data_IF_866708184291
#
_entry.id   IF_866708184291
#
_cell.length_a   1.000
_cell.length_b   1.000
_cell.length_c   1.000
_cell.angle_alpha   90.00
_cell.angle_beta   90.00
_cell.angle_gamma   90.00
#
_symmetry.space_group_name_H-M   'P 1'
#
loop_
_entity.id
_entity.type
_entity.pdbx_description
1 polymer ?
#
# COMPACT_ATOMS: atom_id res chain seq x y z
N UNK A 1 -31.68 -0.15 -7.13
CA UNK A 1 -30.91 0.48 -8.00
C UNK A 1 -29.31 0.10 -7.94
N UNK A 2 -28.72 0.77 -9.16
CA UNK A 2 -27.14 -0.05 -8.87
C UNK A 2 -26.49 0.93 -8.03
N UNK A 3 -24.86 0.32 -7.20
CA UNK A 3 -24.42 0.90 -6.60
C UNK A 3 -23.03 0.92 -6.85
N UNK A 4 -22.76 2.56 -7.62
CA UNK A 4 -21.47 2.47 -8.15
C UNK A 4 -20.08 2.45 -6.92
N UNK A 5 -18.88 1.81 -6.52
CA UNK A 5 -18.31 1.61 -5.95
C UNK A 5 -17.06 2.05 -6.41
N UNK A 6 -16.22 3.01 -5.84
CA UNK A 6 -14.87 3.37 -6.26
C UNK A 6 -13.65 3.04 -5.33
N UNK A 7 -12.93 2.12 -5.80
CA UNK A 7 -12.09 1.47 -4.51
C UNK A 7 -11.09 2.64 -4.34
N UNK A 8 -10.20 3.53 -5.42
CA UNK A 8 -9.83 4.41 -4.92
C UNK A 8 -10.06 5.43 -3.95
N UNK A 9 -10.91 5.27 -3.37
CA UNK A 9 -11.77 6.25 -2.60
C UNK A 9 -11.58 5.82 -0.78
N UNK A 10 -10.96 4.33 -1.09
CA UNK A 10 -10.35 3.91 0.62
C UNK A 10 -8.70 3.79 0.20
N UNK A 11 -8.33 4.48 -1.01
CA UNK A 11 -6.46 4.51 -0.58
C UNK A 11 -6.49 5.76 0.25
N UNK A 12 -5.59 5.45 1.25
CA UNK A 12 -5.16 6.55 2.00
C UNK A 12 -4.96 7.88 1.75
N UNK A 13 -5.02 9.03 1.98
CA UNK A 13 -4.08 10.03 1.51
C UNK A 13 -3.29 10.32 2.55
N UNK A 14 -1.84 11.00 1.89
CA UNK A 14 -0.63 11.13 2.41
C UNK A 14 0.53 10.55 1.36
N UNK A 15 1.99 11.34 1.25
CA UNK A 15 3.10 11.32 0.69
C UNK A 15 3.50 9.76 0.40
N UNK A 16 3.77 9.24 -0.43
CA UNK A 16 4.39 8.23 -0.38
C UNK A 16 5.70 8.27 -0.54
N UNK A 17 7.03 7.71 0.45
CA UNK A 17 8.32 7.79 -0.04
C UNK A 17 9.35 6.95 0.21
N UNK A 18 9.90 6.69 -0.60
CA UNK A 18 11.08 5.62 -1.05
C UNK A 18 12.50 5.96 -0.28
N UNK A 19 12.72 5.00 0.78
CA UNK A 19 14.37 4.87 1.47
C UNK A 19 14.48 3.78 0.49
N UNK A 20 15.50 3.87 -0.28
CA UNK A 20 16.74 3.40 -0.89
C UNK A 20 18.03 2.62 -0.08
N UNK A 21 18.22 1.47 0.41
CA UNK A 21 19.42 1.70 1.30
C UNK A 21 20.34 1.59 0.49
N UNK A 22 20.29 1.65 -0.70
CA UNK A 22 21.81 2.17 -1.50
C UNK A 22 23.00 3.03 -1.01
N UNK A 23 21.70 4.01 -0.43
CA UNK A 23 22.24 5.45 -0.23
C UNK A 23 22.95 5.55 1.50
N UNK A 24 22.98 3.98 1.68
CA UNK A 24 23.12 4.01 3.72
C UNK A 24 24.37 3.03 3.01
N UNK A 25 24.92 2.21 1.92
CA UNK A 25 25.92 1.64 2.44
C UNK A 25 27.37 2.07 1.28
N UNK A 26 28.23 1.62 2.26
CA UNK A 26 30.09 2.22 1.86
C UNK A 26 29.99 1.80 0.19
N UNK A 27 30.66 3.02 0.01
CA UNK A 27 30.70 2.90 -1.56
C UNK A 27 29.19 2.51 -2.68
N UNK A 28 27.74 2.56 -2.44
CA UNK A 28 27.15 1.77 -2.65
C UNK A 28 26.84 0.81 -3.02
N UNK A 29 27.90 -0.09 -1.82
CA UNK A 29 28.04 -1.80 -2.69
C UNK A 29 27.91 -2.71 -1.00
N UNK A 30 28.47 -2.22 -0.20
CA UNK A 30 28.76 -2.68 1.25
C UNK A 30 28.41 -2.30 2.27
N UNK A 31 27.47 -3.38 3.10
CA UNK A 31 27.25 -2.27 4.52
C UNK A 31 28.10 -2.94 5.41
N UNK A 32 28.45 -1.40 5.98
CA UNK A 32 29.21 -1.49 6.95
C UNK A 32 28.49 -0.94 8.69
N UNK A 33 28.59 -1.72 9.28
CA UNK A 33 27.70 -1.76 10.31
C UNK A 33 28.18 -0.16 11.28
N UNK A 34 28.98 0.38 11.22
CA UNK A 34 29.56 1.74 12.36
C UNK A 34 29.11 2.80 10.63
N UNK A 35 28.72 2.75 9.92
CA UNK A 35 29.27 3.50 8.52
C UNK A 35 27.27 3.57 8.39
N UNK A 36 27.01 2.20 8.57
CA UNK A 36 24.85 2.61 8.10
C UNK A 36 24.49 3.06 9.92
N UNK A 37 25.05 2.59 10.29
CA UNK A 37 24.60 3.95 12.10
C UNK A 37 24.48 4.90 12.45
N UNK A 38 25.44 5.18 11.16
CA UNK A 38 26.14 6.89 11.09
C UNK A 38 24.74 7.42 10.84
N UNK A 39 25.02 7.13 9.26
CA UNK A 39 24.03 7.18 7.92
C UNK A 39 22.74 7.47 8.72
N UNK A 40 22.03 6.45 9.10
CA UNK A 40 20.74 6.12 9.56
C UNK A 40 20.68 7.56 10.70
N UNK A 41 21.96 7.41 11.81
CA UNK A 41 21.31 9.22 12.76
C UNK A 41 21.55 10.01 11.97
N UNK A 42 21.48 10.09 11.01
CA UNK A 42 21.44 11.52 9.96
C UNK A 42 20.28 11.52 9.53
N UNK A 43 19.32 10.93 9.43
CA UNK A 43 18.37 10.91 9.07
C UNK A 43 17.32 11.80 9.86
N UNK A 44 16.77 13.07 8.79
CA UNK A 44 15.76 14.08 9.96
C UNK A 44 14.38 12.94 9.73
N UNK A 45 13.67 12.58 10.59
CA UNK A 45 12.60 11.72 11.00
C UNK A 45 11.54 13.02 10.46
N UNK A 46 11.61 14.08 10.76
CA UNK A 46 10.34 15.47 10.19
C UNK A 46 10.04 15.00 8.65
N UNK A 47 11.29 14.94 7.78
CA UNK A 47 10.86 14.43 6.52
C UNK A 47 9.64 13.76 6.35
N UNK A 48 9.62 12.37 6.98
CA UNK A 48 8.65 11.74 6.93
C UNK A 48 7.19 11.34 7.70
N UNK A 49 7.22 12.57 8.44
CA UNK A 49 5.98 12.86 9.26
C UNK A 49 5.00 12.39 8.37
N UNK A 50 3.94 11.59 9.02
CA UNK A 50 2.66 11.08 8.60
C UNK A 50 2.66 10.90 7.11
N UNK A 51 3.85 10.35 6.72
CA UNK A 51 4.18 9.97 5.34
C UNK A 51 3.79 8.45 5.18
N UNK A 52 3.73 7.65 4.38
CA UNK A 52 4.03 6.21 3.81
C UNK A 52 5.25 6.09 3.29
N UNK A 53 6.11 4.68 3.87
CA UNK A 53 7.33 4.77 3.50
C UNK A 53 7.30 3.32 3.14
N UNK A 54 8.09 3.31 1.91
CA UNK A 54 8.54 2.15 1.64
C UNK A 54 10.35 1.65 1.78
N UNK A 55 10.59 0.87 1.87
CA UNK A 55 12.04 0.77 2.45
C UNK A 55 12.65 -0.68 1.42
N UNK A 56 13.95 -0.21 0.61
CA UNK A 56 14.21 -1.41 -0.54
C UNK A 56 15.35 -0.91 -0.88
N UNK A 57 15.90 -2.18 -1.30
CA UNK A 57 17.25 -1.68 -2.14
C UNK A 57 17.75 -1.92 -3.25
N UNK A 58 18.07 -1.33 -4.06
CA UNK A 58 17.98 -1.32 -5.58
C UNK A 58 19.30 -1.67 -6.34
N UNK A 59 20.66 -1.98 -5.08
CA UNK A 59 21.54 -2.70 -5.48
C UNK A 59 21.52 -4.07 -4.90
N UNK A 60 22.50 -5.39 -6.07
CA UNK A 60 22.26 -6.67 -5.01
C UNK A 60 23.93 -6.48 -4.06
N UNK A 61 23.46 -6.06 -3.10
CA UNK A 61 24.06 -5.81 -1.67
C UNK A 61 23.26 -7.14 -0.93
N UNK A 62 24.35 -7.64 0.50
CA UNK A 62 23.98 -8.49 1.28
C UNK A 62 22.96 -7.00 2.39
N UNK A 63 22.29 -7.78 2.71
CA UNK A 63 21.76 -6.37 3.90
C UNK A 63 20.71 -7.49 4.82
N UNK A 64 21.75 -7.23 6.15
CA UNK A 64 20.80 -7.90 6.97
C UNK A 64 19.60 -7.71 7.57
N UNK A 65 18.60 -7.80 8.55
CA UNK A 65 17.62 -7.69 8.36
C UNK A 65 17.70 -6.55 9.78
N UNK A 66 18.81 -6.59 10.21
CA UNK A 66 18.41 -5.54 11.38
C UNK A 66 18.63 -3.99 10.82
N UNK A 67 19.17 -4.12 9.73
CA UNK A 67 19.28 -3.01 8.91
C UNK A 67 18.35 -2.32 8.58
N UNK A 68 16.91 -3.07 8.57
CA UNK A 68 15.70 -2.22 8.31
C UNK A 68 15.01 -1.87 9.68
N UNK A 69 15.41 -2.79 10.53
CA UNK A 69 14.99 -2.82 12.17
C UNK A 69 15.62 -1.31 12.53
N UNK A 70 16.57 -0.71 12.32
CA UNK A 70 17.25 0.70 12.57
C UNK A 70 16.43 1.90 12.01
N UNK A 71 16.17 1.39 10.51
CA UNK A 71 15.29 2.60 9.71
C UNK A 71 14.15 2.41 10.34
N UNK A 72 13.21 1.65 10.70
CA UNK A 72 12.16 1.35 11.12
C UNK A 72 11.73 1.81 12.56
N UNK A 73 12.80 1.69 13.30
CA UNK A 73 13.15 2.02 14.72
C UNK A 73 13.17 3.79 14.77
N UNK A 74 13.62 4.47 13.39
CA UNK A 74 13.91 5.93 13.42
C UNK A 74 12.86 6.44 12.78
N UNK A 75 12.23 6.36 12.18
CA UNK A 75 10.96 6.56 11.71
C UNK A 75 9.53 5.97 12.34
N UNK A 76 9.66 5.07 13.26
CA UNK A 76 8.58 4.45 13.91
C UNK A 76 8.23 5.76 14.92
N UNK A 77 6.09 5.98 14.78
CA UNK A 77 6.03 7.22 15.79
C UNK A 77 5.52 8.78 14.78
N UNK A 78 6.53 8.76 13.50
CA UNK A 78 6.74 10.03 12.91
C UNK A 78 6.08 9.81 11.53
N UNK A 79 6.29 8.38 10.90
CA UNK A 79 5.68 8.14 9.76
C UNK A 79 4.65 7.29 9.97
N UNK A 80 3.36 7.21 9.08
CA UNK A 80 1.89 6.35 9.61
C UNK A 80 1.97 5.06 8.88
N UNK A 81 3.27 4.64 8.22
CA UNK A 81 3.31 3.18 8.50
C UNK A 81 4.72 2.65 6.94
N UNK A 82 5.36 1.95 7.54
CA UNK A 82 6.49 1.28 6.94
C UNK A 82 6.51 0.40 6.35
N UNK A 83 6.78 -0.22 5.27
CA UNK A 83 6.68 -1.29 4.39
C UNK A 83 8.58 -1.69 3.90
N UNK A 84 8.49 -2.76 4.01
CA UNK A 84 9.66 -3.49 3.21
C UNK A 84 9.05 -3.68 1.61
N UNK A 85 9.95 -3.13 0.80
CA UNK A 85 9.48 -2.98 -0.71
C UNK A 85 9.30 -2.16 -1.65
N UNK A 86 9.16 -2.31 -2.80
CA UNK A 86 8.58 -1.07 -3.63
C UNK A 86 6.91 -0.43 -2.95
N UNK A 87 7.08 0.79 -3.96
CA UNK A 87 6.21 1.16 -3.63
C UNK A 87 4.82 0.75 -3.99
N UNK A 88 4.72 -0.72 -5.42
CA UNK A 88 3.60 -0.97 -5.00
C UNK A 88 3.26 -2.08 -4.39
N UNK A 89 3.98 -2.43 -3.39
CA UNK A 89 4.02 -3.24 -2.25
C UNK A 89 3.47 -2.61 -1.03
N UNK A 90 3.67 -1.41 -1.06
CA UNK A 90 3.45 -0.50 -0.12
C UNK A 90 1.73 -0.09 -0.06
N UNK A 91 1.43 0.27 -1.58
CA UNK A 91 0.08 0.22 -1.91
C UNK A 91 -0.60 -1.00 -1.45
N UNK A 92 -0.06 -2.03 -1.79
CA UNK A 92 -0.90 -3.56 -1.07
C UNK A 92 -1.25 -3.56 0.00
N UNK A 93 -0.34 -3.45 0.84
CA UNK A 93 -0.44 -3.11 2.37
C UNK A 93 -1.62 -1.74 2.84
N UNK A 94 -1.54 -1.28 2.41
CA UNK A 94 -2.18 0.35 2.55
C UNK A 94 -3.70 -0.56 2.32
N UNK A 95 -4.02 -1.03 1.08
CA UNK A 95 -5.00 -1.07 0.44
C UNK A 95 -5.83 -2.45 1.39
N UNK A 96 -5.17 -3.39 1.81
CA UNK A 96 -5.47 -4.42 2.55
C UNK A 96 -5.75 -3.69 3.96
N UNK A 97 -5.27 -2.83 4.62
CA UNK A 97 -5.56 -2.56 5.90
C UNK A 97 -6.83 -1.62 5.75
N UNK A 98 -7.00 -0.54 4.38
CA UNK A 98 -8.46 0.20 4.56
C UNK A 98 -9.42 -0.95 4.09
N UNK A 99 -9.31 -1.86 3.55
CA UNK A 99 -10.43 -2.71 3.14
C UNK A 99 -10.89 -3.53 4.24
N UNK A 100 -9.94 -4.02 5.32
CA UNK A 100 -10.01 -4.67 6.14
C UNK A 100 -11.16 -4.07 7.10
N UNK A 101 -10.80 -2.25 7.23
CA UNK A 101 -11.61 -1.77 8.36
C UNK A 101 -12.40 -0.76 7.67
N UNK A 102 -12.72 -0.91 5.97
CA UNK A 102 -13.82 -0.80 5.73
C UNK A 102 -15.20 -1.42 6.07
N UNK A 103 -16.16 -0.17 6.06
CA UNK A 103 -17.36 -1.23 6.86
C UNK A 103 -18.45 -1.38 5.32
N UNK A 104 -18.97 -2.47 4.84
CA UNK A 104 -19.18 -2.59 3.70
C UNK A 104 -21.18 -2.44 4.16
N UNK A 105 -21.59 -2.32 5.45
CA UNK A 105 -22.63 -2.79 5.33
C UNK A 105 -23.78 -1.93 4.95
N UNK A 106 -23.48 -0.69 3.96
CA UNK A 106 -24.54 -0.20 3.39
C UNK A 106 -24.38 -0.87 1.94
N UNK A 107 -23.88 -2.02 1.52
CA UNK A 107 -23.90 -2.74 0.29
C UNK A 107 -24.98 -4.18 0.47
N UNK A 108 -24.77 -4.19 1.73
CA UNK A 108 -25.41 -5.47 2.05
C UNK A 108 -26.99 -5.89 1.04
N UNK A 109 -27.02 -6.68 0.23
CA UNK A 109 -28.20 -7.19 -0.72
C UNK A 109 -28.62 -6.20 -2.07
N UNK A 110 -27.10 -5.03 -2.24
CA UNK A 110 -27.07 -3.97 -3.29
C UNK A 110 -26.93 -4.96 -4.97
N UNK A 111 -27.14 -4.33 -5.84
CA UNK A 111 -26.66 -4.59 -7.04
C UNK A 111 -25.25 -3.57 -7.54
N UNK A 112 -23.97 -3.94 -7.27
CA UNK A 112 -22.89 -3.09 -7.07
C UNK A 112 -21.74 -3.13 -8.13
N UNK A 113 -21.62 -1.97 -9.04
CA UNK A 113 -20.36 -2.04 -10.10
C UNK A 113 -19.52 -1.29 -9.81
N UNK A 114 -18.18 -2.22 -9.48
CA UNK A 114 -17.13 -1.91 -9.18
C UNK A 114 -16.40 -1.24 -10.65
N UNK A 115 -16.21 0.33 -9.96
CA UNK A 115 -15.52 1.32 -11.20
C UNK A 115 -14.04 0.59 -11.41
N UNK A 116 -13.80 0.50 -13.17
CA UNK A 116 -12.76 -0.09 -13.81
C UNK A 116 -11.85 0.91 -13.78
N UNK A 117 -11.74 2.17 -14.12
CA UNK A 117 -11.01 3.52 -14.28
C UNK A 117 -11.05 4.25 -12.94
N UNK A 118 -9.59 4.36 -12.67
CA UNK A 118 -9.15 5.03 -11.67
C UNK A 118 -7.85 5.90 -11.61
N UNK A 119 -8.33 7.02 -11.37
CA UNK A 119 -6.84 8.18 -11.48
C UNK A 119 -5.93 7.57 -10.48
N UNK A 120 -5.83 6.58 -9.51
CA UNK A 120 -5.07 6.29 -9.10
C UNK A 120 -4.83 4.51 -9.28
N UNK A 121 -3.25 4.61 -8.93
CA UNK A 121 -2.67 3.19 -9.19
C UNK A 121 -2.98 2.12 -8.24
N UNK A 122 -4.17 1.57 -8.43
CA UNK A 122 -4.65 0.59 -7.46
C UNK A 122 -4.28 -1.11 -7.52
N UNK A 123 -3.61 -1.26 -6.62
CA UNK A 123 -2.77 -2.93 -7.11
C UNK A 123 -3.93 -3.94 -7.12
N UNK A 124 -4.08 -4.85 -7.90
CA UNK A 124 -4.65 -5.92 -8.38
C UNK A 124 -4.92 -6.66 -7.12
N UNK A 125 -4.26 -7.17 -6.30
CA UNK A 125 -4.59 -7.72 -5.23
C UNK A 125 -5.64 -6.85 -4.35
N UNK A 126 -6.03 -5.61 -4.23
CA UNK A 126 -7.16 -4.68 -3.58
C UNK A 126 -8.48 -5.27 -4.07
N UNK A 127 -8.16 -5.51 -5.41
CA UNK A 127 -9.17 -5.94 -5.95
C UNK A 127 -10.41 -7.38 -6.00
N UNK A 128 -9.19 -8.36 -5.61
CA UNK A 128 -9.41 -9.58 -5.23
C UNK A 128 -9.98 -9.61 -4.00
N UNK A 129 -9.21 -8.64 -2.63
CA UNK A 129 -9.72 -8.89 -1.62
C UNK A 129 -10.88 -7.73 -1.80
N UNK A 130 -11.57 -7.20 -2.25
CA UNK A 130 -13.01 -6.60 -2.53
C UNK A 130 -13.91 -7.73 -2.87
N UNK A 131 -13.33 -8.19 -3.61
CA UNK A 131 -14.59 -9.60 -4.23
C UNK A 131 -14.67 -10.67 -3.22
N UNK A 132 -13.79 -10.80 -2.79
CA UNK A 132 -13.65 -11.31 -1.46
C UNK A 132 -14.85 -11.16 -0.27
N UNK A 133 -15.17 -9.80 0.05
CA UNK A 133 -15.87 -8.98 1.10
C UNK A 133 -16.75 -8.77 0.57
N UNK A 134 -17.31 -8.79 -0.95
CA UNK A 134 -18.52 -8.45 -1.32
C UNK A 134 -19.15 -9.58 -1.67
N UNK A 135 -18.81 -10.83 -1.95
CA UNK A 135 -19.10 -11.68 -2.05
C UNK A 135 -20.37 -12.20 -1.35
N UNK A 136 -20.50 -12.19 -0.36
CA UNK A 136 -21.08 -12.95 0.94
C UNK A 136 -22.21 -11.65 1.38
N UNK A 137 -22.03 -10.78 0.19
CA UNK A 137 -22.96 -9.79 1.20
C UNK A 137 -23.97 -8.93 0.11
N UNK A 138 -22.82 -8.74 -0.93
CA UNK A 138 -23.96 -8.20 -1.71
C UNK A 138 -25.07 -8.89 -2.94
N UNK A 139 -25.96 -8.05 -3.40
CA UNK A 139 -26.92 -9.45 -4.86
C UNK A 139 -26.24 -9.44 -5.31
N UNK A 140 -25.28 -8.70 -6.44
CA UNK A 140 -24.76 -8.57 -7.54
C UNK A 140 -23.79 -7.97 -7.40
N UNK A 141 -22.42 -8.09 -8.73
CA UNK A 141 -21.17 -7.68 -8.86
C UNK A 141 -21.00 -7.25 -10.45
N UNK A 142 -20.42 -6.58 -10.97
CA UNK A 142 -20.01 -6.11 -12.08
C UNK A 142 -19.24 -4.85 -11.99
N UNK A 143 -18.19 -5.38 -13.19
CA UNK A 143 -16.97 -4.41 -12.90
C UNK A 143 -16.83 -3.51 -14.17
N UNK A 144 -16.31 -2.63 -14.09
CA UNK A 144 -16.48 -1.43 -15.71
C UNK A 144 -16.75 -0.02 -14.98
N UNK A 145 -17.68 0.27 -16.58
CA UNK A 145 -18.19 1.27 -16.14
C UNK A 145 -19.83 1.01 -16.64
N UNK A 146 -20.94 1.90 -16.60
CA UNK A 146 -22.11 1.51 -16.63
C UNK A 146 -22.65 1.36 -18.14
N UNK A 147 -21.82 1.99 -18.82
CA UNK A 147 -22.37 1.65 -20.01
C UNK A 147 -21.58 0.39 -20.71
N UNK A 148 -20.03 0.14 -20.19
CA UNK A 148 -19.59 -1.30 -20.93
C UNK A 148 -18.87 -1.76 -19.52
N UNK A 149 -19.55 -2.74 -18.96
CA UNK A 149 -19.07 -3.78 -17.85
C UNK A 149 -19.02 -5.16 -17.89
N UNK A 150 -18.67 -5.58 -17.13
CA UNK A 150 -18.08 -7.31 -17.38
C UNK A 150 -18.81 -7.86 -15.94
N UNK A 151 -19.97 -8.31 -15.93
CA UNK A 151 -20.82 -9.35 -15.04
C UNK A 151 -19.88 -9.96 -14.34
N UNK A 152 -19.39 -10.42 -12.96
CA UNK A 152 -18.93 -11.45 -12.20
C UNK A 152 -19.72 -12.44 -11.23
N UNK A 153 -20.53 -11.70 -10.73
CA UNK A 153 -21.64 -12.67 -10.32
C UNK A 153 -22.83 -12.35 -9.55
N UNK A 154 -24.29 -13.31 -9.80
CA UNK A 154 -25.57 -12.95 -8.53
C UNK A 154 -25.64 -13.36 -7.72
N UNK A 155 -25.92 -13.24 -6.86
CA UNK A 155 -26.53 -14.62 -5.64
C UNK A 155 -28.00 -14.39 -5.88
#
# INVERSE_FOLDING_TARGET
GLVNFDLSELSPKGKRIGIDLKDFLFMEMILKEKDFREKVAEIDPEIYRDAFVYVYCSVDAIVPIWAYFLITSKLTGVAKKIVYGTKKDLEVVLMHEAISHYNFADLEAKRVLVKGCSEEDIPENAYIELVEKLKPIVKSLMFGEACSNVPIFKN
#
